data_IF_050961171756
#
_entry.id   IF_050961171756
#
_cell.length_a   1.000
_cell.length_b   1.000
_cell.length_c   1.000
_cell.angle_alpha   90.00
_cell.angle_beta   90.00
_cell.angle_gamma   90.00
#
_symmetry.space_group_name_H-M   'P 1'
#
loop_
_entity.id
_entity.type
_entity.pdbx_description
1 polymer ?
#
# COMPACT_ATOMS: atom_id res chain seq x y z
N UNK A 1 -26.43 19.22 -8.83
CA UNK A 1 -25.91 17.98 -8.92
C UNK A 1 -25.57 17.58 -10.56
N UNK A 2 -24.74 17.27 -10.71
CA UNK A 2 -23.89 17.17 -12.47
C UNK A 2 -24.81 16.00 -13.00
N UNK A 3 -25.91 15.48 -13.00
CA UNK A 3 -26.85 14.62 -13.73
C UNK A 3 -26.70 13.32 -13.97
N UNK A 4 -25.31 12.65 -13.22
CA UNK A 4 -24.66 11.86 -13.08
C UNK A 4 -24.72 10.82 -12.40
N UNK A 5 -24.82 9.55 -12.93
CA UNK A 5 -25.31 8.19 -11.85
C UNK A 5 -24.08 7.68 -11.21
N UNK A 6 -22.89 7.98 -12.03
CA UNK A 6 -21.93 7.59 -10.76
C UNK A 6 -20.54 8.80 -11.20
N UNK A 7 -19.44 8.01 -10.45
CA UNK A 7 -18.59 9.70 -10.25
C UNK A 7 -17.77 9.44 -11.52
N UNK A 8 -17.56 11.02 -12.14
CA UNK A 8 -16.39 10.36 -13.99
C UNK A 8 -17.04 9.78 -14.84
N UNK A 9 -18.75 9.98 -14.95
CA UNK A 9 -19.63 9.60 -15.93
C UNK A 9 -19.00 10.41 -17.38
N UNK A 10 -18.67 11.43 -17.27
CA UNK A 10 -18.65 12.57 -18.41
C UNK A 10 -17.29 12.28 -18.50
N UNK A 11 -16.38 11.74 -18.13
CA UNK A 11 -15.19 11.08 -18.41
C UNK A 11 -14.39 10.11 -18.13
N UNK A 12 -14.74 8.91 -18.90
CA UNK A 12 -14.04 7.69 -19.09
C UNK A 12 -12.73 7.31 -18.74
N UNK A 13 -12.41 7.70 -19.68
CA UNK A 13 -10.59 7.86 -19.75
C UNK A 13 -10.05 8.29 -17.90
N UNK A 14 -10.32 9.24 -18.06
CA UNK A 14 -9.61 10.19 -16.31
C UNK A 14 -10.28 8.55 -15.16
N UNK A 15 -11.11 8.21 -15.83
CA UNK A 15 -12.12 6.69 -14.51
C UNK A 15 -10.94 5.54 -14.62
N UNK A 16 -10.68 4.97 -15.93
CA UNK A 16 -9.97 4.02 -15.78
C UNK A 16 -8.39 4.49 -15.45
N UNK A 17 -8.10 5.57 -15.71
CA UNK A 17 -6.24 5.69 -15.34
C UNK A 17 -6.68 5.70 -13.58
N UNK A 18 -7.58 6.68 -13.03
CA UNK A 18 -7.52 6.11 -11.54
C UNK A 18 -7.86 4.73 -11.05
N UNK A 19 -8.53 4.25 -12.04
CA UNK A 19 -8.52 2.95 -11.36
C UNK A 19 -7.53 2.01 -11.54
N UNK A 20 -6.71 2.18 -12.81
CA UNK A 20 -5.38 1.55 -12.36
C UNK A 20 -4.36 1.29 -12.04
N UNK A 21 -4.78 2.97 -11.37
CA UNK A 21 -3.78 3.03 -10.03
C UNK A 21 -4.34 2.84 -8.05
N UNK A 22 -5.71 2.48 -8.23
CA UNK A 22 -5.75 2.03 -7.00
C UNK A 22 -5.76 1.02 -6.66
N UNK A 23 -4.59 -0.14 -7.15
CA UNK A 23 -4.00 -1.32 -6.39
C UNK A 23 -2.80 -1.03 -5.77
N UNK A 24 -2.12 -0.15 -6.48
CA UNK A 24 -0.99 0.21 -6.23
C UNK A 24 -1.27 1.29 -4.94
N UNK A 25 -1.91 2.06 -5.14
CA UNK A 25 -2.43 3.32 -4.13
C UNK A 25 -2.91 2.21 -2.69
N UNK A 26 -3.89 1.94 -3.03
CA UNK A 26 -4.38 1.15 -1.54
C UNK A 26 -3.48 0.27 -0.87
N UNK A 27 -2.48 -0.21 -1.41
CA UNK A 27 -1.73 -1.33 -1.07
C UNK A 27 -0.51 -0.27 -0.33
N UNK A 28 0.07 0.76 -0.70
CA UNK A 28 0.72 1.72 -0.28
C UNK A 28 -0.37 2.45 0.76
N UNK A 29 -1.10 2.57 0.56
CA UNK A 29 -2.12 3.26 2.03
C UNK A 29 -2.07 2.21 3.24
N UNK A 30 -2.42 0.89 2.79
CA UNK A 30 -2.65 0.10 3.70
C UNK A 30 -0.86 0.00 4.79
N UNK A 31 0.12 -0.13 3.94
CA UNK A 31 1.09 -0.50 4.05
C UNK A 31 1.54 1.24 5.14
N UNK A 32 1.55 1.67 4.62
CA UNK A 32 1.28 3.10 5.60
C UNK A 32 0.79 3.73 6.82
N UNK A 33 -0.48 3.37 7.09
CA UNK A 33 -1.63 3.27 8.06
C UNK A 33 -1.08 2.21 9.24
N UNK A 34 -0.22 0.97 8.72
CA UNK A 34 0.38 0.59 9.42
C UNK A 34 1.60 0.55 9.80
N UNK A 35 2.70 1.25 9.17
CA UNK A 35 3.95 1.44 9.21
C UNK A 35 3.69 2.80 10.46
N UNK A 36 2.98 4.09 10.32
CA UNK A 36 2.50 5.10 11.07
C UNK A 36 2.25 4.24 12.42
N UNK A 37 1.29 3.35 12.31
CA UNK A 37 0.72 2.51 14.00
C UNK A 37 1.64 2.19 14.53
N UNK A 38 2.82 1.13 13.51
CA UNK A 38 3.94 0.71 15.06
C UNK A 38 4.83 2.09 15.60
N UNK A 39 5.05 3.24 14.57
CA UNK A 39 6.21 4.43 14.65
C UNK A 39 5.68 5.11 16.17
N UNK A 40 4.03 5.57 16.25
CA UNK A 40 3.03 6.12 17.03
C UNK A 40 2.71 5.15 18.20
N UNK A 41 2.81 4.47 18.07
CA UNK A 41 2.27 3.07 19.47
C UNK A 41 3.26 2.29 19.71
N UNK A 42 3.89 2.25 21.02
CA UNK A 42 5.21 1.55 21.40
C UNK A 42 4.12 0.42 22.23
N UNK A 43 2.77 0.21 21.87
CA UNK A 43 2.61 -1.28 22.54
C UNK A 43 2.38 -2.16 21.45
N UNK A 44 2.19 -1.35 20.28
CA UNK A 44 1.93 -2.18 18.62
C UNK A 44 2.70 -2.94 18.49
N UNK A 45 3.22 -4.20 19.09
CA UNK A 45 4.00 -5.46 18.82
C UNK A 45 3.50 -6.35 17.76
N UNK A 46 4.38 -6.07 16.66
CA UNK A 46 4.17 -6.74 15.26
C UNK A 46 5.05 -8.26 15.22
N UNK A 47 4.34 -9.54 14.87
CA UNK A 47 5.46 -10.61 14.78
C UNK A 47 6.39 -10.68 13.27
N UNK A 48 7.26 -10.45 13.27
CA UNK A 48 8.31 -10.00 12.67
C UNK A 48 7.95 -11.28 11.83
N UNK A 49 8.20 -11.23 10.74
CA UNK A 49 8.52 -12.61 9.51
C UNK A 49 10.23 -12.76 9.31
N UNK A 50 10.31 -13.98 8.81
CA UNK A 50 11.79 -13.78 8.45
C UNK A 50 12.21 -13.21 6.79
N UNK A 51 13.17 -11.98 7.14
CA UNK A 51 13.30 -11.72 5.62
C UNK A 51 13.22 -12.58 4.66
N UNK A 52 12.40 -12.33 3.62
CA UNK A 52 12.40 -13.20 2.56
C UNK A 52 13.62 -12.35 0.89
N UNK A 53 14.27 -11.09 1.52
CA UNK A 53 14.94 -10.69 0.74
C UNK A 53 16.60 -11.39 0.35
N UNK A 54 17.07 -11.65 -0.98
CA UNK A 54 18.09 -12.35 -1.28
C UNK A 54 19.32 -11.67 -0.43
N UNK A 55 19.48 -10.50 -0.67
CA UNK A 55 20.18 -9.94 -0.39
C UNK A 55 20.93 -9.87 1.29
N UNK A 56 19.85 -9.94 2.25
CA UNK A 56 19.91 -9.83 3.30
C UNK A 56 19.61 -12.02 3.66
N UNK A 57 19.38 -12.45 2.71
CA UNK A 57 19.85 -13.71 2.73
C UNK A 57 21.05 -14.13 2.58
N UNK A 58 21.77 -13.36 2.16
CA UNK A 58 23.27 -13.48 1.60
C UNK A 58 24.17 -13.19 2.97
N UNK A 59 24.02 -12.09 3.24
CA UNK A 59 24.78 -11.37 4.06
C UNK A 59 24.57 -11.93 5.44
N UNK A 60 23.37 -12.93 5.55
CA UNK A 60 23.47 -13.35 7.05
C UNK A 60 24.18 -14.55 7.26
N UNK A 61 24.55 -15.34 5.92
CA UNK A 61 25.63 -16.36 5.38
C UNK A 61 27.27 -15.91 5.65
N UNK A 62 27.66 -15.16 5.55
CA UNK A 62 29.15 -14.74 5.96
C UNK A 62 28.88 -14.13 6.66
N UNK A 63 28.81 -14.18 7.93
CA UNK A 63 28.31 -13.61 9.50
C UNK A 63 28.68 -14.85 10.16
#
# INVERSE_FOLDING_TARGET
>A
AAGHKEVLEGDPYLKQRLRLRDPYITTLNVFQAYTLKRIRDPNFHVKQRPRLSKEFMASNKLA
#
